data_IF_998483519880
#
_entry.id   IF_998483519880
#
_cell.length_a   1.000
_cell.length_b   1.000
_cell.length_c   1.000
_cell.angle_alpha   90.00
_cell.angle_beta   90.00
_cell.angle_gamma   90.00
#
_symmetry.space_group_name_H-M   'P 1'
#
loop_
_entity.id
_entity.type
_entity.pdbx_description
1 polymer ?
#
# COMPACT_ATOMS: atom_id res chain seq x y z
N UNK A 1 -14.01 -2.93 11.35
CA UNK A 1 -12.92 -1.64 10.99
C UNK A 1 -13.73 -0.74 9.96
N UNK A 2 -14.28 -0.21 10.31
CA UNK A 2 -14.81 1.19 9.78
C UNK A 2 -14.45 1.98 8.98
N UNK A 3 -13.15 2.05 9.57
CA UNK A 3 -11.91 2.69 8.64
C UNK A 3 -11.27 2.33 7.42
N UNK A 4 -11.50 0.84 7.56
CA UNK A 4 -11.23 0.10 6.26
C UNK A 4 -11.99 0.02 5.59
N UNK A 5 -13.37 -0.07 5.44
CA UNK A 5 -14.93 -0.18 4.66
C UNK A 5 -14.95 0.94 4.49
N UNK A 6 -14.81 2.41 4.69
CA UNK A 6 -14.49 3.16 4.53
C UNK A 6 -13.44 3.99 2.90
N UNK A 7 -12.16 3.10 3.11
CA UNK A 7 -11.51 3.43 2.70
C UNK A 7 -11.60 2.59 1.54
N UNK A 8 -12.55 1.58 1.47
CA UNK A 8 -12.81 0.31 0.47
C UNK A 8 -13.82 1.33 -0.93
N UNK A 9 -15.08 1.89 0.41
CA UNK A 9 -15.88 2.27 -0.49
C UNK A 9 -15.59 4.00 -1.26
N UNK A 10 -14.81 4.23 -0.87
CA UNK A 10 -14.07 5.68 -1.23
C UNK A 10 -13.33 5.40 -2.61
N UNK A 11 -12.74 3.87 -2.56
CA UNK A 11 -11.02 3.80 -3.77
C UNK A 11 -12.23 3.40 -4.91
N UNK A 12 -12.73 2.43 -4.67
CA UNK A 12 -13.52 1.33 -5.35
C UNK A 12 -15.38 1.65 -5.70
N UNK A 13 -15.74 2.94 -5.23
CA UNK A 13 -17.00 3.23 -5.55
C UNK A 13 -17.94 3.13 -7.08
N UNK A 14 -18.60 3.00 -7.13
CA UNK A 14 -19.44 2.11 -6.65
C UNK A 14 -19.09 0.67 -6.37
N UNK A 15 -18.72 -0.04 -5.51
CA UNK A 15 -18.02 -1.67 -5.14
C UNK A 15 -19.74 -2.28 -5.29
N UNK A 16 -19.96 -2.77 -6.10
CA UNK A 16 -20.82 -3.86 -6.67
C UNK A 16 -20.22 -5.22 -6.58
N UNK A 17 -21.16 -6.77 -6.17
CA UNK A 17 -20.62 -7.36 -6.44
C UNK A 17 -20.38 -8.10 -7.45
N UNK A 18 -21.05 -6.98 -8.75
CA UNK A 18 -20.57 -7.49 -10.25
C UNK A 18 -19.15 -6.66 -10.64
N UNK A 19 -18.84 -5.24 -10.47
CA UNK A 19 -17.94 -4.91 -11.00
C UNK A 19 -16.88 -5.30 -10.06
N UNK A 20 -16.66 -5.72 -8.84
CA UNK A 20 -15.24 -6.41 -8.27
C UNK A 20 -14.66 -7.47 -9.27
N UNK A 21 -15.78 -8.11 -10.10
CA UNK A 21 -14.72 -8.82 -10.49
C UNK A 21 -14.50 -8.41 -12.63
N UNK A 22 -14.77 -7.08 -12.52
CA UNK A 22 -14.96 -6.33 -13.89
C UNK A 22 -12.90 -5.92 -13.78
N UNK A 23 -11.93 -6.28 -14.60
CA UNK A 23 -10.92 -5.57 -14.30
C UNK A 23 -10.77 -3.80 -15.24
N UNK A 24 -11.73 -3.53 -15.95
CA UNK A 24 -11.80 -2.09 -16.46
C UNK A 24 -12.03 -1.26 -15.20
N UNK A 25 -13.51 -1.86 -14.84
CA UNK A 25 -13.36 -0.91 -13.32
C UNK A 25 -12.20 -0.89 -12.31
N UNK A 26 -11.55 -2.43 -12.12
CA UNK A 26 -11.00 -2.29 -11.05
C UNK A 26 -9.72 -1.11 -11.83
N UNK A 27 -9.26 -1.13 -12.76
CA UNK A 27 -8.31 0.20 -13.25
C UNK A 27 -8.56 1.47 -13.32
N UNK A 28 -9.70 1.69 -13.48
CA UNK A 28 -10.53 3.05 -13.33
C UNK A 28 -10.18 3.23 -11.78
N UNK A 29 -10.97 2.49 -11.05
CA UNK A 29 -10.60 3.09 -9.66
C UNK A 29 -9.25 3.27 -9.12
N UNK A 30 -8.20 2.18 -9.47
CA UNK A 30 -7.21 2.35 -9.35
C UNK A 30 -5.85 3.51 -10.29
N UNK A 31 -7.05 3.82 -11.36
CA UNK A 31 -6.10 5.48 -11.85
C UNK A 31 -6.66 6.66 -10.73
N UNK A 32 -7.64 6.59 -11.21
CA UNK A 32 -8.64 8.07 -10.27
C UNK A 32 -7.50 7.79 -9.11
N UNK A 33 -7.87 6.89 -8.20
CA UNK A 33 -6.57 6.78 -7.10
C UNK A 33 -5.50 7.50 -6.69
N UNK A 34 -4.83 6.96 -7.88
CA UNK A 34 -3.40 7.45 -8.45
C UNK A 34 -3.28 8.80 -8.58
N UNK A 35 -3.98 9.20 -9.75
CA UNK A 35 -4.35 10.90 -10.08
C UNK A 35 -4.64 11.62 -9.01
N UNK A 36 -5.78 11.24 -7.52
CA UNK A 36 -5.93 11.81 -6.43
C UNK A 36 -4.29 12.43 -5.56
N UNK A 37 -3.66 11.10 -5.70
CA UNK A 37 -2.11 11.18 -5.12
C UNK A 37 -1.53 11.85 -5.61
N UNK A 38 -1.32 12.62 -7.22
CA UNK A 38 -0.46 13.27 -7.31
C UNK A 38 -1.18 14.95 -7.04
N UNK A 39 -2.51 15.16 -7.48
CA UNK A 39 -3.53 16.42 -7.33
C UNK A 39 -2.88 16.60 -6.10
N UNK A 40 -2.83 15.90 -4.89
CA UNK A 40 -2.72 16.03 -3.84
C UNK A 40 -1.11 16.47 -3.38
N UNK A 41 -0.43 16.37 -3.88
CA UNK A 41 1.37 16.75 -3.79
C UNK A 41 1.52 17.58 -4.87
N UNK A 42 0.57 18.28 -5.72
CA UNK A 42 0.78 19.30 -7.12
C UNK A 42 1.87 20.47 -6.08
N UNK A 43 2.87 20.76 -6.29
CA UNK A 43 3.50 22.32 -5.75
C UNK A 43 4.52 21.52 -4.96
N UNK A 44 4.14 20.39 -4.38
CA UNK A 44 5.13 19.67 -3.42
C UNK A 44 6.00 18.26 -3.85
N UNK A 45 6.45 18.43 -5.22
CA UNK A 45 6.84 17.06 -5.94
C UNK A 45 7.64 16.33 -5.12
N UNK A 46 8.69 17.05 -4.15
CA UNK A 46 9.93 16.70 -3.63
C UNK A 46 9.22 15.85 -1.98
N UNK A 47 7.80 16.07 -1.56
CA UNK A 47 7.28 15.04 -0.66
C UNK A 47 6.59 14.32 -1.15
N UNK A 48 6.26 13.54 -2.05
CA UNK A 48 5.96 12.44 -2.98
C UNK A 48 7.23 11.44 -3.32
N UNK A 49 7.64 10.13 -3.22
CA UNK A 49 8.67 9.22 -3.80
C UNK A 49 6.94 8.45 -4.50
N UNK A 50 7.70 8.00 -6.14
CA UNK A 50 6.90 7.18 -6.62
C UNK A 50 7.92 6.33 -7.29
N UNK A 51 7.77 4.78 -7.14
CA UNK A 51 8.67 4.35 -7.40
C UNK A 51 7.98 2.61 -8.22
N UNK A 52 8.28 2.07 -9.22
CA UNK A 52 8.25 0.31 -9.18
C UNK A 52 8.81 -0.41 -8.12
N UNK A 53 8.59 -1.26 -7.24
CA UNK A 53 9.29 -1.91 -6.39
C UNK A 53 9.70 -3.53 -7.32
N UNK A 54 9.80 -3.46 -8.54
CA UNK A 54 10.31 -4.45 -8.90
C UNK A 54 11.83 -4.06 -10.15
N UNK A 55 11.99 -2.63 -10.21
CA UNK A 55 13.11 -1.70 -11.11
C UNK A 55 14.59 -1.84 -10.10
N UNK A 56 14.93 -1.99 -10.90
CA UNK A 56 16.46 -2.14 -9.71
C UNK A 56 16.62 -0.58 -9.68
N UNK A 57 17.25 -0.63 -8.25
CA UNK A 57 17.61 0.72 -8.00
C UNK A 57 16.21 1.10 -7.48
N UNK A 58 14.78 0.98 -6.98
CA UNK A 58 14.03 1.61 -6.18
C UNK A 58 13.90 1.46 -4.81
N UNK A 59 14.84 0.51 -4.66
CA UNK A 59 15.18 0.43 -2.68
C UNK A 59 15.88 1.95 -2.50
N UNK A 60 17.26 1.89 -3.53
CA UNK A 60 18.37 2.90 -3.31
C UNK A 60 17.20 4.36 -3.10
N UNK A 61 16.46 4.56 -4.01
CA UNK A 61 15.61 5.81 -3.95
C UNK A 61 14.79 6.21 -3.44
N UNK A 62 14.18 4.88 -2.45
CA UNK A 62 13.37 4.84 -0.90
C UNK A 62 14.49 5.34 0.24
N UNK A 63 15.84 5.11 -0.01
CA UNK A 63 16.35 5.14 1.19
C UNK A 63 17.12 6.46 1.25
N UNK A 64 17.34 6.63 -0.15
CA UNK A 64 17.81 8.64 -0.59
C UNK A 64 16.48 9.57 0.00
N UNK A 65 15.11 9.11 -0.43
CA UNK A 65 13.79 9.92 0.02
C UNK A 65 13.68 9.65 1.47
N UNK A 66 14.05 8.96 2.17
CA UNK A 66 13.80 8.53 3.84
C UNK A 66 15.28 9.42 4.28
N UNK A 67 16.38 9.81 3.84
CA UNK A 67 17.41 10.27 4.50
C UNK A 67 18.38 9.31 4.77
N UNK A 68 18.33 7.84 5.07
CA UNK A 68 18.95 6.74 5.58
C UNK A 68 20.08 6.16 4.50
N UNK A 69 21.34 7.01 5.38
CA UNK A 69 22.57 7.08 5.03
C UNK A 69 23.25 5.50 4.82
N UNK A 70 22.52 4.45 5.24
CA UNK A 70 23.76 3.23 5.56
C UNK A 70 22.67 1.98 5.25
N UNK A 71 22.84 1.70 3.87
CA UNK A 71 22.35 0.52 3.57
C UNK A 71 23.57 0.08 2.97
N UNK A 72 23.32 -1.15 3.14
CA UNK A 72 24.69 -2.11 1.94
C UNK A 72 24.40 -2.33 0.83
N UNK A 73 25.51 -2.36 -0.40
CA UNK A 73 25.25 -1.94 -1.35
C UNK A 73 24.29 -3.28 -2.32
N UNK A 74 24.56 -4.25 -1.81
CA UNK A 74 23.54 -5.64 -2.51
C UNK A 74 21.85 -5.41 -2.06
N UNK A 75 21.91 -4.14 -1.00
CA UNK A 75 20.35 -4.52 -0.67
C UNK A 75 19.27 -3.53 -1.01
N UNK A 76 18.25 -4.94 -1.63
CA UNK A 76 16.97 -4.43 -2.27
C UNK A 76 15.71 -4.76 -1.68
N UNK A 77 14.54 -4.49 -2.27
CA UNK A 77 13.63 -5.21 -1.77
C UNK A 77 13.57 -6.75 -1.43
N UNK A 78 12.80 -7.02 -0.42
CA UNK A 78 13.08 -8.35 -0.16
C UNK A 78 11.46 -8.93 -0.99
N UNK A 79 11.73 -9.89 -2.33
CA UNK A 79 10.29 -11.05 -2.61
C UNK A 79 9.24 -11.70 -1.32
N UNK A 80 8.68 -10.78 -0.56
CA UNK A 80 7.76 -10.99 0.29
C UNK A 80 6.21 -10.99 0.04
N UNK A 81 5.45 -11.81 0.52
CA UNK A 81 3.73 -11.76 0.29
C UNK A 81 3.37 -12.17 -1.64
N UNK A 82 4.17 -13.09 -1.86
CA UNK A 82 3.90 -14.13 -2.57
C UNK A 82 3.04 -15.21 -2.90
N UNK A 83 2.73 -15.83 -3.74
CA UNK A 83 2.06 -17.25 -3.68
C UNK A 83 0.33 -17.24 -2.50
N UNK A 84 -0.21 -16.03 -2.68
CA UNK A 84 -1.32 -16.20 -1.35
C UNK A 84 -0.79 -15.76 -0.02
N UNK A 85 0.54 -16.42 0.69
CA UNK A 85 1.29 -15.82 2.01
C UNK A 85 0.90 -14.35 2.31
N UNK A 86 0.09 -13.97 2.78
CA UNK A 86 -0.03 -12.50 2.98
C UNK A 86 0.61 -12.54 4.51
N UNK A 87 0.96 -13.25 5.17
CA UNK A 87 1.11 -13.67 6.87
C UNK A 87 2.85 -13.07 7.02
N UNK A 88 3.71 -12.43 6.27
CA UNK A 88 5.08 -12.20 6.49
C UNK A 88 4.82 -10.44 7.12
N UNK A 89 4.06 -10.03 7.37
CA UNK A 89 3.37 -9.01 8.32
C UNK A 89 3.91 -9.66 9.82
N UNK A 90 2.99 -10.90 10.02
CA UNK A 90 3.13 -11.47 11.67
C UNK A 90 4.70 -11.85 12.08
N UNK A 91 5.44 -12.04 11.33
CA UNK A 91 6.81 -12.28 11.78
C UNK A 91 8.25 -11.23 11.87
N UNK A 92 7.28 -9.99 11.31
CA UNK A 92 7.95 -8.91 11.72
C UNK A 92 7.81 -7.97 13.11
N UNK A 93 8.99 -8.07 13.83
CA UNK A 93 9.41 -7.80 15.43
C UNK A 93 10.17 -6.27 15.55
N UNK A 94 9.43 -4.95 15.32
CA UNK A 94 10.02 -3.80 15.17
C UNK A 94 8.94 -3.01 16.65
N UNK A 95 9.42 -2.15 17.25
CA UNK A 95 8.84 -0.98 18.00
C UNK A 95 8.19 -0.28 17.69
N UNK A 96 8.19 0.23 16.45
CA UNK A 96 6.81 1.10 15.63
C UNK A 96 6.25 0.29 14.71
N UNK A 97 6.33 -1.13 14.89
CA UNK A 97 5.30 -1.99 13.98
C UNK A 97 3.69 -1.36 14.14
N UNK A 98 2.84 -1.26 13.60
CA UNK A 98 1.45 -1.26 13.73
C UNK A 98 0.75 -2.79 13.08
N UNK A 99 0.10 -3.11 14.89
CA UNK A 99 -0.29 -4.49 14.29
C UNK A 99 -1.70 -4.28 13.54
N UNK A 100 -1.35 -4.96 12.72
CA UNK A 100 -2.56 -5.45 11.48
C UNK A 100 -4.08 -5.81 11.85
N UNK A 101 -4.18 -5.76 13.38
CA UNK A 101 -5.95 -5.80 14.02
C UNK A 101 -5.58 -5.42 15.42
N UNK A 102 -6.76 -4.71 15.83
CA UNK A 102 -6.87 -3.92 17.04
C UNK A 102 -6.59 -5.19 18.54
N UNK A 103 -5.47 -5.64 18.81
CA UNK A 103 -5.56 -7.00 19.87
C UNK A 103 -6.24 -8.10 19.45
N UNK A 104 -6.33 -8.51 17.79
CA UNK A 104 -6.69 -9.61 17.47
C UNK A 104 -8.59 -9.73 17.00
N UNK A 105 -8.54 -8.36 17.23
CA UNK A 105 -10.15 -8.33 17.20
C UNK A 105 -10.17 -7.76 15.50
N UNK A 106 -11.09 -8.41 14.96
CA UNK A 106 -11.52 -8.42 13.43
C UNK A 106 -13.35 -7.60 14.06
N UNK A 107 -13.18 -6.38 13.77
CA UNK A 107 -14.88 -6.14 13.93
C UNK A 107 -16.02 -7.01 12.54
N UNK A 108 -16.50 -7.27 13.54
CA UNK A 108 -17.73 -8.32 12.64
C UNK A 108 -18.36 -7.60 12.04
N UNK A 109 -18.53 -7.57 10.72
CA UNK A 109 -19.38 -6.75 9.73
C UNK A 109 -21.14 -7.24 10.04
N UNK A 110 -21.51 -6.21 11.08
CA UNK A 110 -22.95 -6.42 11.74
C UNK A 110 -23.57 -6.77 10.03
N UNK A 111 -24.60 -7.59 10.09
CA UNK A 111 -25.18 -7.72 8.72
C UNK A 111 -26.09 -6.96 9.00
#
# INVERSE_FOLDING_TARGET
NPLLKRCYNEIFTPLTLDNIADDDFLLACYRRHYQGALDYFNGRERDLLIIDVAHPGSFQRLADFLGVTHIEPSQNFQHINIGGKVTAWKKIKHPLKVEATEKGKIDSVKR
#
